data_IF_304864745392
#
_entry.id   IF_304864745392
#
_cell.length_a   1.000
_cell.length_b   1.000
_cell.length_c   1.000
_cell.angle_alpha   90.00
_cell.angle_beta   90.00
_cell.angle_gamma   90.00
#
_symmetry.space_group_name_H-M   'P 1'
#
loop_
_entity.id
_entity.type
_entity.pdbx_description
1 polymer ?
#
# COMPACT_ATOMS: atom_id res chain seq x y z
N UNK A 1 -8.97 -19.10 3.74
CA UNK A 1 -9.55 -18.12 3.92
C UNK A 1 -9.21 -16.84 5.29
N UNK A 2 -9.45 -16.97 6.34
CA UNK A 2 -8.92 -15.83 7.27
C UNK A 2 -7.57 -15.54 6.65
N UNK A 3 -6.78 -16.60 7.00
CA UNK A 3 -5.60 -16.93 7.72
C UNK A 3 -5.19 -15.84 5.79
N UNK A 4 -5.41 -16.31 4.86
CA UNK A 4 -4.83 -15.86 3.76
C UNK A 4 -5.03 -13.98 3.53
N UNK A 5 -6.47 -13.35 4.39
CA UNK A 5 -6.83 -12.05 4.19
C UNK A 5 -6.34 -11.54 4.95
N UNK A 6 -5.93 -12.03 6.66
CA UNK A 6 -4.89 -11.13 7.33
C UNK A 6 -3.51 -11.26 6.76
N UNK A 7 -3.05 -12.09 5.91
CA UNK A 7 -1.44 -12.05 5.10
C UNK A 7 -1.53 -10.77 4.40
N UNK A 8 -2.51 -10.75 3.30
CA UNK A 8 -2.60 -9.96 2.67
C UNK A 8 -2.89 -8.75 3.17
N UNK A 9 -3.79 -8.26 4.50
CA UNK A 9 -3.59 -6.75 4.99
C UNK A 9 -2.53 -7.10 5.62
N UNK A 10 -1.61 -7.85 6.01
CA UNK A 10 -0.43 -7.50 6.24
C UNK A 10 0.48 -6.91 5.68
N UNK A 11 0.44 -7.43 4.45
CA UNK A 11 1.50 -7.14 3.10
C UNK A 11 1.34 -5.63 2.46
N UNK A 12 -0.18 -5.44 2.53
CA UNK A 12 -0.46 -4.36 2.12
C UNK A 12 -0.34 -3.21 3.09
N UNK A 13 -0.36 -3.00 4.60
CA UNK A 13 -0.04 -2.38 5.47
C UNK A 13 1.83 -2.06 5.46
N UNK A 14 2.52 -2.89 5.15
CA UNK A 14 3.95 -2.85 4.87
C UNK A 14 3.87 -1.52 3.39
N UNK A 15 3.16 -2.12 2.67
CA UNK A 15 3.27 -1.34 1.01
C UNK A 15 2.86 0.29 0.97
N UNK A 16 1.71 -0.25 1.78
CA UNK A 16 0.97 1.83 2.41
C UNK A 16 1.92 2.36 3.06
N UNK A 17 2.83 1.92 4.10
CA UNK A 17 3.98 2.36 4.88
C UNK A 17 5.28 2.78 3.94
N UNK A 18 5.54 2.27 2.85
CA UNK A 18 6.41 2.71 1.64
C UNK A 18 5.96 3.44 0.89
N UNK A 19 4.49 3.81 0.62
CA UNK A 19 4.36 4.75 -0.10
C UNK A 19 4.00 5.74 0.70
N UNK A 20 3.61 5.84 1.86
CA UNK A 20 3.62 7.52 2.85
C UNK A 20 5.30 7.89 3.07
N UNK A 21 6.14 6.76 2.92
CA UNK A 21 7.42 7.61 2.68
C UNK A 21 7.96 7.73 1.24
N UNK A 22 7.52 7.16 0.55
CA UNK A 22 8.01 7.55 -0.80
C UNK A 22 7.36 9.26 -1.20
N UNK A 23 5.67 9.22 -1.18
CA UNK A 23 5.36 10.59 -0.83
C UNK A 23 5.66 11.38 0.31
N UNK A 24 6.34 11.37 1.40
CA UNK A 24 7.10 12.65 1.84
C UNK A 24 8.45 12.89 1.57
N UNK A 25 9.07 11.51 0.97
CA UNK A 25 10.41 11.72 0.06
C UNK A 25 9.71 12.78 -1.23
N UNK A 26 8.92 12.44 -2.07
CA UNK A 26 8.53 13.02 -3.11
C UNK A 26 8.35 14.76 -2.70
N UNK A 27 7.71 15.14 -1.62
CA UNK A 27 7.83 16.59 -1.64
C UNK A 27 9.16 17.23 -0.84
N UNK A 28 10.04 16.76 -0.95
CA UNK A 28 11.57 17.28 -0.63
C UNK A 28 12.49 17.09 -2.34
N UNK A 29 12.12 16.00 -3.14
CA UNK A 29 12.76 15.07 -4.01
C UNK A 29 13.03 16.11 -5.46
N UNK A 30 13.91 17.08 -6.23
CA UNK A 30 13.95 17.48 -7.04
C UNK A 30 13.25 16.35 -8.59
N UNK A 31 13.04 17.35 -9.45
CA UNK A 31 12.21 16.62 -10.42
C UNK A 31 13.37 15.74 -10.94
N UNK A 32 14.43 16.05 -11.39
CA UNK A 32 15.52 15.04 -11.77
C UNK A 32 15.31 14.00 -10.86
N UNK A 33 15.62 14.14 -9.61
CA UNK A 33 15.74 12.65 -8.62
C UNK A 33 14.43 11.82 -8.70
N UNK A 34 13.28 12.69 -8.81
CA UNK A 34 11.87 11.85 -9.15
C UNK A 34 11.82 11.11 -10.29
N UNK A 35 12.58 11.85 -11.44
CA UNK A 35 12.52 10.90 -12.72
C UNK A 35 13.49 9.87 -12.58
N UNK A 36 14.47 9.94 -12.14
CA UNK A 36 15.44 8.61 -12.19
C UNK A 36 14.67 7.65 -11.05
N UNK A 37 14.17 7.89 -9.84
CA UNK A 37 13.43 6.92 -9.20
C UNK A 37 11.78 6.54 -10.06
N UNK A 38 11.55 7.12 -11.10
CA UNK A 38 9.87 6.70 -11.29
C UNK A 38 9.66 5.93 -11.52
N UNK A 39 10.46 4.61 -11.91
CA UNK A 39 9.94 3.24 -11.97
C UNK A 39 9.62 2.86 -10.38
N UNK A 40 10.33 2.94 -9.67
CA UNK A 40 10.49 2.47 -7.87
C UNK A 40 9.24 3.27 -7.18
N UNK A 41 8.72 4.66 -7.88
CA UNK A 41 7.72 5.31 -7.38
C UNK A 41 6.31 4.60 -7.75
N UNK A 42 6.15 4.17 -9.20
CA UNK A 42 5.37 3.79 -9.96
C UNK A 42 4.97 1.71 -9.53
N UNK A 43 6.11 1.44 -9.14
CA UNK A 43 6.50 0.04 -8.32
C UNK A 43 5.91 -0.21 -7.00
N UNK A 44 5.83 0.66 -6.32
CA UNK A 44 4.85 1.28 -4.93
C UNK A 44 3.88 1.23 -5.06
N UNK A 45 3.26 1.85 -6.16
CA UNK A 45 1.78 2.10 -6.55
C UNK A 45 1.14 1.32 -6.63
N UNK A 46 1.62 -0.09 -7.92
CA UNK A 46 1.06 -0.85 -8.11
C UNK A 46 1.22 -1.79 -7.42
N UNK A 47 2.13 -2.21 -6.87
CA UNK A 47 2.50 -3.32 -5.37
C UNK A 47 0.70 -3.12 -4.52
N UNK A 48 0.71 -1.23 -3.85
CA UNK A 48 -0.42 -0.98 -2.94
C UNK A 48 -1.57 -1.72 -3.92
N UNK A 49 -1.91 -1.37 -5.09
CA UNK A 49 -3.39 -1.30 -6.16
C UNK A 49 -3.44 -3.04 -6.37
N UNK A 50 -2.30 -4.12 -6.72
CA UNK A 50 -2.11 -5.46 -6.84
C UNK A 50 -3.07 -5.98 -5.40
N UNK A 51 -2.55 -5.17 -4.28
CA UNK A 51 -2.79 -6.24 -2.83
C UNK A 51 -4.31 -5.74 -2.35
N UNK A 52 -4.60 -4.37 -2.76
CA UNK A 52 -6.27 -4.04 -2.50
C UNK A 52 -7.09 -4.86 -3.31
N UNK A 53 -6.68 -5.13 -4.74
CA UNK A 53 -7.27 -5.54 -5.75
C UNK A 53 -7.98 -6.96 -4.86
N UNK A 54 -6.69 -7.56 -4.54
CA UNK A 54 -6.50 -9.26 -3.74
C UNK A 54 -7.49 -9.43 -2.60
N UNK A 55 -7.31 -7.77 -1.86
CA UNK A 55 -8.11 -8.30 -0.45
C UNK A 55 -9.71 -8.15 -0.81
N UNK A 56 -9.87 -7.19 -1.88
CA UNK A 56 -11.20 -6.95 -2.47
C UNK A 56 -12.03 -8.20 -2.25
N UNK A 57 -11.10 -9.10 -3.20
CA UNK A 57 -12.17 -10.89 -3.42
C UNK A 57 -12.61 -11.34 -2.19
N UNK A 58 -11.58 -10.92 -1.16
CA UNK A 58 -12.31 -11.40 0.27
C UNK A 58 -13.10 -10.68 1.60
N UNK A 59 -13.40 -9.81 0.83
CA UNK A 59 -13.46 -8.60 1.72
C UNK A 59 -14.07 -7.20 0.88
N UNK A 60 -15.50 -7.26 0.52
CA UNK A 60 -15.98 -6.21 -0.33
C UNK A 60 -15.90 -4.88 0.54
N UNK A 61 -16.38 -5.02 1.66
CA UNK A 61 -16.30 -3.69 2.57
C UNK A 61 -15.42 -3.21 2.77
N UNK A 62 -14.06 -3.11 2.59
CA UNK A 62 -12.85 -2.22 2.80
C UNK A 62 -13.23 -1.10 2.27
N UNK A 63 -12.48 -0.28 3.58
CA UNK A 63 -12.86 1.50 3.40
C UNK A 63 -12.04 1.87 2.93
N UNK A 64 -12.52 3.62 2.77
CA UNK A 64 -11.31 4.70 1.98
C UNK A 64 -10.34 4.63 3.53
N UNK A 65 -10.32 4.45 4.29
CA UNK A 65 -9.89 5.14 5.85
C UNK A 65 -8.67 3.50 5.97
N UNK A 66 -9.50 2.40 5.72
CA UNK A 66 -8.55 1.15 5.47
C UNK A 66 -7.48 1.01 4.41
N UNK A 67 -8.02 1.84 3.01
CA UNK A 67 -6.84 1.75 1.95
C UNK A 67 -5.81 3.20 2.05
N UNK A 68 -6.45 4.24 2.76
CA UNK A 68 -5.62 5.23 2.95
C UNK A 68 -4.46 4.64 4.02
N UNK A 69 -5.11 4.27 5.24
CA UNK A 69 -4.04 4.41 6.34
C UNK A 69 -3.57 3.12 6.78
N UNK A 70 -4.35 1.80 5.91
CA UNK A 70 -4.05 0.30 5.74
C UNK A 70 -4.60 -0.15 7.13
N UNK A 71 -5.07 -1.55 7.00
CA UNK A 71 -5.81 -2.48 8.05
C UNK A 71 -5.51 -2.32 9.39
N UNK A 72 -6.45 -2.40 10.19
CA UNK A 72 -5.80 -2.89 11.76
C UNK A 72 -6.14 -3.93 11.66
N UNK A 73 -5.28 -5.02 12.07
CA UNK A 73 -5.37 -6.17 12.62
C UNK A 73 -5.96 -6.64 13.84
N UNK A 74 -6.62 -7.81 14.26
CA UNK A 74 -6.70 -8.43 14.79
C UNK A 74 -5.24 -9.02 15.55
N UNK A 75 -4.54 -8.33 17.08
CA UNK A 75 -4.05 -8.92 17.79
C UNK A 75 -4.40 -10.33 18.02
N UNK A 76 -3.49 -11.14 17.50
CA UNK A 76 -3.62 -12.58 18.23
C UNK A 76 -3.00 -12.75 19.80
#
# INVERSE_FOLDING_TARGET
>A
MRKQLESLKKEYNIAIARFHKMEKWCDTATIEDQEKNYKHIVDVINTCNRLLNEIKKYDEFVTDNEILNGFKLLSS
#
